data_IF_027835428762
#
_entry.id   IF_027835428762
#
_cell.length_a   1.000
_cell.length_b   1.000
_cell.length_c   1.000
_cell.angle_alpha   90.00
_cell.angle_beta   90.00
_cell.angle_gamma   90.00
#
_symmetry.space_group_name_H-M   'P 1'
#
loop_
_entity.id
_entity.type
_entity.pdbx_description
1 polymer ?
#
# COMPACT_ATOMS: atom_id res chain seq x y z
N UNK A 1 10.22 -61.69 -23.99
CA UNK A 1 11.11 -60.28 -23.59
C UNK A 1 10.32 -58.91 -23.59
N UNK A 2 10.32 -57.90 -22.57
CA UNK A 2 9.89 -56.80 -22.05
C UNK A 2 9.83 -55.85 -23.23
N UNK A 3 9.07 -54.99 -23.75
CA UNK A 3 9.24 -53.55 -24.40
C UNK A 3 8.36 -52.83 -23.76
N UNK A 4 8.90 -52.03 -22.50
CA UNK A 4 8.11 -51.23 -21.66
C UNK A 4 7.96 -50.26 -22.42
N UNK A 5 6.77 -49.36 -22.83
CA UNK A 5 6.75 -48.12 -23.70
C UNK A 5 6.31 -46.90 -21.96
N UNK A 6 7.80 -46.42 -21.74
CA UNK A 6 7.50 -45.23 -21.02
C UNK A 6 7.07 -43.96 -21.25
N UNK A 7 5.99 -43.47 -21.32
CA UNK A 7 5.74 -42.51 -21.53
C UNK A 7 5.95 -41.80 -20.81
N UNK A 8 7.11 -40.75 -20.97
CA UNK A 8 7.45 -39.34 -20.05
C UNK A 8 5.69 -38.50 -20.13
N UNK A 9 5.44 -37.92 -19.40
CA UNK A 9 4.14 -37.18 -18.96
C UNK A 9 4.91 -35.91 -18.83
N UNK A 10 5.60 -34.94 -19.71
CA UNK A 10 6.24 -33.57 -19.53
C UNK A 10 5.13 -33.11 -18.83
N UNK A 11 5.03 -32.74 -17.60
CA UNK A 11 4.62 -31.52 -16.83
C UNK A 11 5.14 -30.17 -16.91
N UNK A 12 4.48 -29.28 -18.24
CA UNK A 12 4.69 -28.12 -18.32
C UNK A 12 4.53 -27.23 -17.05
N UNK A 13 5.57 -27.01 -16.42
CA UNK A 13 5.00 -25.96 -15.31
C UNK A 13 4.80 -24.58 -15.96
N UNK A 14 3.31 -24.40 -15.78
CA UNK A 14 3.21 -23.35 -16.01
C UNK A 14 3.87 -22.41 -14.93
N UNK A 15 4.71 -21.55 -15.04
CA UNK A 15 5.52 -20.51 -13.91
C UNK A 15 4.03 -19.19 -13.99
N UNK A 16 3.24 -19.34 -13.18
CA UNK A 16 2.62 -18.17 -13.26
C UNK A 16 3.23 -17.05 -12.59
N UNK A 17 4.15 -16.18 -13.39
CA UNK A 17 4.67 -15.08 -13.01
C UNK A 17 3.43 -14.48 -12.15
N UNK A 18 2.87 -14.17 -11.20
CA UNK A 18 2.04 -12.74 -10.19
C UNK A 18 2.96 -11.65 -10.78
N UNK A 19 2.75 -11.12 -11.82
CA UNK A 19 2.81 -9.77 -12.17
C UNK A 19 2.82 -9.00 -11.19
N UNK A 20 3.66 -8.64 -10.06
CA UNK A 20 3.17 -7.27 -8.90
C UNK A 20 2.82 -6.17 -9.46
N UNK A 21 1.54 -5.41 -9.43
CA UNK A 21 1.97 -4.20 -10.42
C UNK A 21 2.46 -3.00 -9.68
N UNK A 22 3.38 -2.24 -10.08
CA UNK A 22 4.11 -1.12 -10.09
C UNK A 22 3.32 0.07 -9.70
N UNK A 23 3.77 1.10 -8.93
CA UNK A 23 2.99 2.31 -8.69
C UNK A 23 4.44 3.14 -8.36
N UNK A 24 3.95 4.55 -8.56
CA UNK A 24 4.59 5.90 -8.03
C UNK A 24 4.30 6.27 -7.12
N UNK A 25 4.75 6.15 -5.98
CA UNK A 25 4.55 6.75 -4.85
C UNK A 25 4.27 8.67 -4.65
N UNK A 26 2.77 9.12 -3.67
CA UNK A 26 3.19 10.51 -3.68
C UNK A 26 4.15 10.50 -2.36
N UNK A 27 4.32 12.09 -2.58
CA UNK A 27 5.41 12.75 -1.62
C UNK A 27 4.25 13.20 0.12
N UNK A 28 4.41 13.17 0.79
CA UNK A 28 3.64 13.72 1.89
C UNK A 28 4.88 14.37 2.90
N UNK A 29 4.67 15.89 2.79
CA UNK A 29 5.97 16.88 3.22
C UNK A 29 7.46 16.37 3.01
N UNK A 30 7.44 15.91 1.98
CA UNK A 30 8.78 15.72 1.11
C UNK A 30 9.02 14.89 1.76
N UNK A 31 8.73 13.59 2.40
CA UNK A 31 8.77 12.05 2.18
C UNK A 31 8.16 11.28 1.59
N UNK A 32 8.80 10.43 1.12
CA UNK A 32 8.07 9.33 0.11
C UNK A 32 6.78 8.04 1.04
N UNK A 33 5.64 7.93 0.82
CA UNK A 33 4.91 7.13 1.44
C UNK A 33 4.92 6.22 1.13
N UNK A 34 4.44 4.89 1.48
CA UNK A 34 4.40 3.51 0.73
C UNK A 34 3.65 2.56 1.71
N UNK A 35 1.98 2.47 1.16
CA UNK A 35 1.07 2.33 2.02
C UNK A 35 0.73 0.41 1.12
N UNK A 36 0.89 0.10 1.90
CA UNK A 36 0.45 -1.69 1.34
C UNK A 36 1.32 -1.62 0.14
N UNK A 37 2.46 -1.23 0.25
CA UNK A 37 3.40 -1.33 -1.17
C UNK A 37 4.56 -1.34 -0.37
N UNK A 38 5.76 -1.77 -1.31
CA UNK A 38 7.80 -1.98 -0.87
C UNK A 38 8.18 -1.25 -2.20
N UNK A 39 8.82 -0.04 -1.35
CA UNK A 39 10.21 0.34 -2.39
C UNK A 39 10.76 -0.69 -3.26
N UNK A 40 11.06 0.01 -4.37
CA UNK A 40 11.97 -0.89 -5.16
C UNK A 40 13.81 -0.63 -4.86
N UNK A 41 13.82 0.41 -4.31
CA UNK A 41 15.07 0.42 -3.98
C UNK A 41 15.62 0.16 -2.55
N UNK A 42 17.17 -0.62 -2.41
CA UNK A 42 17.48 -0.83 -1.66
C UNK A 42 17.09 -0.06 -0.45
N UNK A 43 17.00 -0.21 0.97
CA UNK A 43 16.98 0.52 2.11
C UNK A 43 17.29 -0.22 3.21
N UNK A 44 17.52 0.24 4.34
CA UNK A 44 17.51 -0.33 5.94
C UNK A 44 16.52 0.41 6.52
N UNK A 45 16.36 -0.29 7.54
CA UNK A 45 15.23 0.13 8.44
C UNK A 45 15.44 1.07 9.61
N UNK A 46 15.81 2.31 9.62
CA UNK A 46 16.11 3.48 11.32
C UNK A 46 15.51 3.62 11.79
N UNK A 47 14.07 3.29 11.86
CA UNK A 47 13.46 3.46 12.98
C UNK A 47 11.79 2.55 12.93
N UNK A 48 11.85 1.62 13.37
CA UNK A 48 10.45 0.70 13.64
C UNK A 48 9.59 1.40 15.04
N UNK A 49 8.66 1.13 14.30
CA UNK A 49 7.28 1.95 15.35
C UNK A 49 6.26 0.53 15.48
N UNK A 50 6.54 -0.46 16.47
CA UNK A 50 5.85 -1.88 16.72
C UNK A 50 4.28 -1.55 17.11
N UNK A 51 4.14 -2.71 17.16
CA UNK A 51 1.95 -2.70 17.82
C UNK A 51 2.27 -2.11 19.02
N UNK A 52 1.26 -1.13 19.66
CA UNK A 52 0.99 -0.48 20.51
C UNK A 52 0.54 0.98 20.92
N UNK A 53 1.62 1.50 19.78
CA UNK A 53 2.18 2.96 20.10
C UNK A 53 0.43 3.31 19.03
N UNK A 54 -0.32 4.31 19.48
CA UNK A 54 -1.24 4.68 18.56
C UNK A 54 -1.38 5.53 17.97
N UNK A 55 -0.31 5.43 16.83
CA UNK A 55 -0.38 6.26 15.92
C UNK A 55 -1.13 7.02 14.63
N UNK A 56 -2.28 6.16 14.27
CA UNK A 56 -3.90 6.72 13.76
C UNK A 56 -4.45 7.24 14.86
N UNK A 57 -4.39 7.76 16.48
CA UNK A 57 -4.83 7.99 16.73
C UNK A 57 -4.57 9.33 16.74
N UNK A 58 -5.45 10.70 16.52
CA UNK A 58 -5.76 12.13 15.92
C UNK A 58 -5.09 12.73 16.97
N UNK A 59 -4.97 14.15 16.22
CA UNK A 59 -3.70 14.93 17.12
C UNK A 59 -4.57 15.35 18.37
N UNK A 60 -5.43 15.36 18.40
CA UNK A 60 -6.53 15.97 19.49
C UNK A 60 -7.32 15.49 20.48
N UNK A 61 -6.56 13.57 20.29
CA UNK A 61 -7.08 12.50 21.40
C UNK A 61 -8.28 12.43 21.62
N UNK A 62 -9.05 12.48 20.31
CA UNK A 62 -10.41 12.61 20.23
C UNK A 62 -10.93 11.37 19.97
N UNK A 63 -11.63 10.41 20.12
CA UNK A 63 -11.95 8.94 20.45
C UNK A 63 -12.21 8.71 18.88
N UNK A 64 -13.15 9.45 18.22
CA UNK A 64 -14.03 8.97 17.16
C UNK A 64 -14.00 10.09 16.21
N UNK A 65 -12.91 10.89 15.86
CA UNK A 65 -12.65 11.33 14.27
C UNK A 65 -12.72 10.44 13.04
N UNK A 66 -13.11 10.39 12.40
CA UNK A 66 -13.39 9.52 11.16
C UNK A 66 -12.20 10.78 10.19
N UNK A 67 -10.41 10.60 10.29
CA UNK A 67 -9.91 11.47 9.61
C UNK A 67 -9.54 10.27 8.27
N UNK A 68 -8.95 11.12 7.09
CA UNK A 68 -8.63 10.72 6.16
C UNK A 68 -7.03 9.79 6.37
N UNK A 69 -6.69 8.90 5.58
CA UNK A 69 -5.09 8.32 5.74
C UNK A 69 -4.47 9.10 5.32
N UNK A 70 -4.46 10.17 4.26
CA UNK A 70 -3.36 11.43 4.93
C UNK A 70 -3.11 12.02 5.77
N UNK A 71 -4.48 12.95 6.03
CA UNK A 71 -4.01 13.16 7.74
C UNK A 71 -3.08 12.61 8.91
N UNK A 72 -3.69 11.11 8.76
CA UNK A 72 -3.29 10.38 9.82
C UNK A 72 -1.63 10.06 8.95
N UNK A 73 -1.04 9.79 8.23
CA UNK A 73 -0.15 9.86 7.31
C UNK A 73 1.07 11.05 7.89
N UNK A 74 0.51 11.94 7.57
CA UNK A 74 1.12 13.36 7.77
C UNK A 74 1.40 14.13 9.34
N UNK A 75 0.34 13.29 10.30
CA UNK A 75 0.73 13.47 11.91
C UNK A 75 1.09 12.68 12.14
N UNK A 76 1.95 11.53 11.70
CA UNK A 76 2.73 10.20 11.73
C UNK A 76 3.83 10.93 11.09
N UNK A 77 4.41 11.58 10.16
CA UNK A 77 5.56 11.90 9.82
C UNK A 77 6.30 13.28 10.66
N UNK A 78 5.02 14.10 10.90
CA UNK A 78 5.40 15.07 11.60
C UNK A 78 5.66 14.46 13.22
N UNK A 79 5.49 13.56 13.47
CA UNK A 79 5.58 12.88 14.79
C UNK A 79 7.03 11.84 14.93
N UNK A 80 7.54 11.31 13.75
CA UNK A 80 8.21 11.04 13.20
C UNK A 80 9.50 11.92 13.18
N UNK A 81 9.88 12.75 12.23
CA UNK A 81 10.90 13.48 11.90
C UNK A 81 10.94 14.33 13.61
N UNK A 82 10.44 15.19 14.27
CA UNK A 82 10.04 15.34 16.17
C UNK A 82 11.23 14.25 16.36
N UNK A 83 10.54 13.23 16.57
CA UNK A 83 11.37 12.36 17.51
C UNK A 83 13.02 11.92 16.81
N UNK A 84 13.01 11.83 15.57
CA UNK A 84 14.22 11.45 14.61
C UNK A 84 15.10 12.96 15.12
N UNK A 85 14.97 13.99 14.69
CA UNK A 85 15.52 15.04 15.22
C UNK A 85 16.42 15.24 16.25
N UNK A 86 15.91 14.98 17.36
CA UNK A 86 16.24 14.42 18.75
C UNK A 86 16.99 13.50 19.10
N UNK A 87 16.52 12.55 18.04
CA UNK A 87 18.10 11.31 17.86
C UNK A 87 18.96 11.45 17.47
N UNK A 88 19.10 12.18 16.23
CA UNK A 88 19.88 12.35 15.13
C UNK A 88 20.15 11.36 14.16
N UNK A 89 18.92 10.79 14.37
CA UNK A 89 18.36 9.62 12.93
C UNK A 89 18.03 10.62 11.74
N UNK A 90 18.11 9.98 10.67
CA UNK A 90 18.26 10.54 9.36
C UNK A 90 17.02 9.38 8.87
N UNK A 91 15.70 10.01 7.87
CA UNK A 91 15.44 9.19 7.11
C UNK A 91 14.82 9.60 6.08
N UNK A 92 14.33 8.72 4.51
CA UNK A 92 14.18 9.42 3.73
C UNK A 92 12.45 9.02 3.56
N UNK A 93 11.98 8.06 3.58
CA UNK A 93 10.56 7.52 3.20
C UNK A 93 10.17 6.37 4.53
N UNK A 94 9.02 6.55 4.13
CA UNK A 94 7.66 5.82 5.33
C UNK A 94 7.11 4.63 4.36
N UNK A 95 7.60 3.59 5.43
CA UNK A 95 6.88 2.23 4.93
C UNK A 95 5.60 1.84 6.05
N UNK A 96 4.49 1.64 5.46
CA UNK A 96 3.26 1.26 6.17
C UNK A 96 3.29 -0.74 5.55
N UNK A 97 3.40 -1.00 6.66
CA UNK A 97 3.33 -2.82 6.73
C UNK A 97 2.11 -3.44 7.18
N UNK A 98 1.40 -4.32 6.81
CA UNK A 98 0.60 -5.40 6.79
C UNK A 98 0.03 -5.46 8.42
N UNK A 99 -0.37 -5.06 8.99
CA UNK A 99 0.51 -4.96 10.64
C UNK A 99 0.00 -3.94 11.85
N UNK A 100 0.10 -3.20 11.50
CA UNK A 100 0.03 -1.01 12.23
C UNK A 100 1.56 -1.26 12.64
N UNK A 101 2.51 -1.73 11.53
CA UNK A 101 3.64 -1.48 12.10
C UNK A 101 4.06 -0.02 10.67
N UNK A 102 4.87 0.98 11.44
CA UNK A 102 5.20 2.20 10.01
C UNK A 102 6.78 2.21 10.58
N UNK A 103 7.28 2.02 9.67
CA UNK A 103 8.87 2.05 9.47
C UNK A 103 9.37 2.91 8.99
N UNK A 104 10.23 4.16 9.66
CA UNK A 104 11.22 4.85 9.08
C UNK A 104 12.58 3.96 8.04
N UNK A 105 12.73 4.59 6.83
CA UNK A 105 13.39 4.25 6.22
C UNK A 105 15.13 4.50 5.33
N UNK A 106 15.90 4.31 5.61
CA UNK A 106 16.82 4.99 4.74
C UNK A 106 17.13 3.99 3.40
N UNK A 107 17.09 5.10 2.49
CA UNK A 107 17.74 4.43 1.33
C UNK A 107 19.49 4.20 0.84
N UNK A 108 19.70 2.97 0.81
CA UNK A 108 21.17 2.53 0.58
C UNK A 108 21.69 2.36 -0.88
N UNK A 109 20.90 2.40 -1.86
CA UNK A 109 21.39 2.53 -3.28
C UNK A 109 21.23 4.40 -3.68
N UNK A 110 21.88 4.49 -5.01
CA UNK A 110 21.75 5.35 -5.58
C UNK A 110 20.31 5.73 -5.94
N UNK A 111 19.72 6.85 -6.25
CA UNK A 111 18.37 7.56 -6.59
C UNK A 111 18.59 7.55 -8.51
N UNK A 112 18.14 6.73 -8.95
CA UNK A 112 18.06 6.97 -10.16
C UNK A 112 16.31 6.93 -10.51
N UNK A 113 15.93 7.59 -12.00
CA UNK A 113 14.47 7.80 -12.81
C UNK A 113 13.92 6.84 -12.70
N UNK A 114 14.57 5.20 -12.87
CA UNK A 114 13.75 4.01 -12.47
C UNK A 114 13.65 3.74 -11.22
N UNK A 115 13.73 4.22 -10.38
CA UNK A 115 13.90 3.84 -9.14
C UNK A 115 13.08 4.68 -7.78
N UNK A 116 13.22 5.89 -8.78
CA UNK A 116 12.45 7.11 -8.19
C UNK A 116 11.18 7.21 -8.20
N UNK A 117 10.46 6.69 -6.02
CA UNK A 117 9.31 6.72 -6.07
C UNK A 117 8.60 5.35 -6.24
N UNK A 118 9.62 4.38 -6.91
CA UNK A 118 8.47 3.07 -7.55
C UNK A 118 8.49 2.12 -7.20
N UNK A 119 7.54 1.82 -6.22
CA UNK A 119 6.58 0.89 -5.41
C UNK A 119 6.52 -0.49 -5.86
N UNK A 120 6.21 -1.90 -5.40
CA UNK A 120 6.03 -2.83 -5.76
C UNK A 120 4.24 -2.87 -4.71
N UNK A 121 3.49 -2.95 -5.52
CA UNK A 121 2.17 -2.95 -4.70
C UNK A 121 1.76 -4.54 -4.25
N UNK A 122 1.02 -4.57 -3.00
CA UNK A 122 0.85 -5.84 -2.45
C UNK A 122 -0.93 -5.86 -2.53
N UNK A 123 -0.99 -6.95 -2.95
CA UNK A 123 -2.45 -7.51 -3.27
C UNK A 123 -3.74 -8.22 -1.92
N UNK A 124 -4.67 -7.30 -1.60
CA UNK A 124 -5.22 -7.93 -0.72
C UNK A 124 -6.63 -9.15 -1.44
N UNK A 125 -6.69 -10.10 -1.49
CA UNK A 125 -7.68 -10.33 -1.67
C UNK A 125 -7.67 -10.33 -3.73
N UNK A 126 -6.85 -10.82 -3.80
CA UNK A 126 -6.43 -10.36 -5.49
C UNK A 126 -6.70 -9.43 -6.06
N UNK A 127 -7.02 -8.28 -4.87
CA UNK A 127 -7.53 -6.29 -5.88
C UNK A 127 -6.13 -5.98 -5.02
N UNK A 128 -5.31 -4.89 -6.46
CA UNK A 128 -4.66 -4.27 -5.70
C UNK A 128 -4.67 -3.01 -5.65
N UNK A 129 -4.25 -2.28 -4.46
CA UNK A 129 -4.57 -1.03 -3.75
C UNK A 129 -3.12 0.03 -3.95
N UNK A 130 -3.65 0.98 -4.50
CA UNK A 130 -3.08 2.18 -4.75
C UNK A 130 -3.31 2.95 -4.20
N UNK A 131 -2.95 3.12 -2.71
CA UNK A 131 -3.30 3.98 -1.46
C UNK A 131 -1.96 5.27 -1.62
N UNK A 132 -2.58 6.35 -1.86
CA UNK A 132 -1.36 7.25 -2.09
C UNK A 132 -0.19 6.68 -2.59
N UNK A 133 -0.57 6.41 -3.94
CA UNK A 133 0.23 6.19 -5.21
C UNK A 133 -0.86 5.83 -6.23
N UNK A 134 0.37 6.21 -8.25
CA UNK A 134 -0.21 5.76 -8.77
C UNK A 134 -0.41 4.41 -9.54
N UNK A 135 -0.67 3.89 -10.54
CA UNK A 135 -0.42 2.75 -11.12
C UNK A 135 0.52 3.51 -12.29
N UNK A 136 1.93 2.69 -12.53
CA UNK A 136 2.82 3.24 -13.54
C UNK A 136 2.34 2.32 -14.79
N UNK A 137 1.71 1.47 -15.13
CA UNK A 137 1.42 0.82 -16.19
C UNK A 137 0.01 1.20 -16.84
N UNK A 138 0.04 1.40 -18.17
CA UNK A 138 -1.62 1.22 -18.36
C UNK A 138 -2.59 0.92 -17.48
N UNK A 139 -4.08 1.39 -17.72
CA UNK A 139 -5.18 1.21 -16.66
C UNK A 139 -6.39 1.75 -17.55
N UNK A 140 -7.60 1.15 -17.28
CA UNK A 140 -8.59 1.28 -17.68
C UNK A 140 -9.69 1.63 -16.31
N UNK A 141 -10.24 3.38 -16.77
CA UNK A 141 -11.05 3.84 -15.56
C UNK A 141 -12.24 3.15 -15.64
N UNK A 142 -12.68 2.45 -14.77
CA UNK A 142 -13.88 1.65 -14.57
C UNK A 142 -15.22 2.78 -14.10
N UNK A 143 -15.01 3.06 -12.78
CA UNK A 143 -16.39 3.62 -11.88
C UNK A 143 -15.39 4.42 -10.86
N UNK A 144 -16.15 5.63 -10.99
CA UNK A 144 -15.64 5.93 -9.26
C UNK A 144 -17.12 6.09 -8.25
N UNK A 145 -16.29 5.48 -7.13
CA UNK A 145 -16.80 5.64 -6.05
C UNK A 145 -17.43 6.40 -5.05
N UNK A 146 -18.15 6.71 -4.65
CA UNK A 146 -18.18 7.84 -3.32
C UNK A 146 -18.14 7.45 -2.09
N UNK A 147 -18.15 8.59 -1.12
CA UNK A 147 -18.35 8.22 0.42
C UNK A 147 -16.82 7.65 0.52
N UNK A 148 -15.77 7.68 -0.08
CA UNK A 148 -14.46 7.48 0.62
C UNK A 148 -14.05 6.12 1.26
N UNK A 149 -12.92 6.03 1.36
CA UNK A 149 -12.82 4.73 2.88
C UNK A 149 -12.28 5.41 4.07
N UNK A 150 -13.26 5.15 4.99
CA UNK A 150 -13.23 5.43 6.64
C UNK A 150 -12.25 4.54 7.07
N UNK A 151 -11.25 5.36 7.04
CA UNK A 151 -10.12 4.37 7.81
C UNK A 151 -10.31 4.72 9.89
N UNK A 152 -10.42 3.70 10.07
CA UNK A 152 -11.51 3.99 11.85
C UNK A 152 -9.84 3.65 12.58
N UNK A 153 -10.33 4.94 13.72
CA UNK A 153 -9.00 4.43 14.76
C UNK A 153 -9.50 3.51 15.76
N UNK A 154 -9.54 2.57 15.35
CA UNK A 154 -9.72 1.12 16.65
C UNK A 154 -9.12 0.46 15.70
N UNK A 155 -8.81 -0.98 16.92
CA UNK A 155 -8.28 -2.06 16.56
C UNK A 155 -8.05 -2.25 15.41
N UNK A 156 -8.51 -2.09 14.22
CA UNK A 156 -8.50 -2.60 13.09
C UNK A 156 -7.59 -1.95 12.06
N UNK A 157 -6.62 -2.84 11.13
CA UNK A 157 -5.93 -2.82 10.43
C UNK A 157 -6.81 -1.88 9.50
N UNK A 158 -5.56 -1.05 8.85
CA UNK A 158 -5.80 -0.63 6.92
C UNK A 158 -6.81 -1.32 6.41
N UNK A 159 -5.87 -2.39 6.28
CA UNK A 159 -6.10 -3.29 5.54
C UNK A 159 -7.91 -4.44 5.56
N UNK A 160 -8.20 -3.92 6.73
CA UNK A 160 -9.71 -4.30 7.00
C UNK A 160 -10.19 -3.26 6.51
N UNK A 161 -10.47 -2.38 6.86
CA UNK A 161 -11.21 -0.88 5.87
C UNK A 161 -10.80 -1.09 4.51
N UNK A 162 -9.98 -1.11 3.90
CA UNK A 162 -10.16 -1.76 2.51
C UNK A 162 -10.60 -2.83 2.02
N UNK A 163 -10.33 -4.21 2.48
CA UNK A 163 -11.16 -5.24 2.52
C UNK A 163 -12.50 -4.95 2.27
N UNK A 164 -13.24 -4.04 3.90
CA UNK A 164 -14.69 -3.57 3.94
C UNK A 164 -15.14 -2.59 2.58
N UNK A 165 -14.07 -2.05 2.64
CA UNK A 165 -14.55 -0.89 0.71
C UNK A 165 -14.61 -2.28 -0.11
N UNK A 166 -13.75 -2.95 -0.90
CA UNK A 166 -13.62 -3.71 -1.45
C UNK A 166 -15.33 -4.83 -1.50
N UNK A 167 -15.47 -4.99 -0.78
CA UNK A 167 -16.75 -5.92 -0.65
C UNK A 167 -17.81 -4.90 -0.67
N UNK A 168 -18.10 -3.55 -0.62
CA UNK A 168 -18.94 -2.94 -0.78
C UNK A 168 -18.90 -2.47 -2.37
N UNK A 169 -17.84 -2.26 -3.10
CA UNK A 169 -17.09 -1.29 -4.55
C UNK A 169 -17.65 -2.71 -5.06
N UNK A 170 -17.64 -3.83 -5.00
CA UNK A 170 -18.14 -5.23 -6.19
C UNK A 170 -19.33 -5.53 -5.76
N UNK A 171 -20.38 -4.93 -4.61
CA UNK A 171 -21.75 -4.53 -4.65
C UNK A 171 -22.26 -3.15 -5.95
N UNK A 172 -21.38 -2.61 -5.77
CA UNK A 172 -21.76 -1.57 -6.34
C UNK A 172 -21.47 -1.72 -7.34
N UNK A 173 -20.19 -2.04 -8.17
CA UNK A 173 -19.60 -2.27 -9.76
C UNK A 173 -20.88 -3.37 -10.73
N UNK A 174 -21.82 -3.96 -9.99
CA UNK A 174 -22.85 -4.80 -10.80
C UNK A 174 -21.79 -5.55 -11.31
N UNK A 175 -20.77 -5.40 -11.87
CA UNK A 175 -19.85 -6.35 -13.24
C UNK A 175 -18.82 -6.18 -12.42
N UNK A 176 -17.72 -7.95 -12.31
CA UNK A 176 -16.58 -7.84 -11.50
C UNK A 176 -15.54 -7.54 -12.98
N UNK A 177 -15.49 -5.92 -12.92
CA UNK A 177 -14.73 -5.55 -14.27
C UNK A 177 -13.35 -5.21 -13.36
N UNK A 178 -13.39 -5.11 -12.58
CA UNK A 178 -12.49 -4.40 -11.88
C UNK A 178 -11.44 -5.35 -10.90
N UNK A 179 -9.84 -4.80 -10.81
CA UNK A 179 -8.80 -5.71 -10.17
C UNK A 179 -8.35 -4.90 -9.57
N UNK A 180 -8.18 -3.76 -9.18
CA UNK A 180 -7.27 -2.80 -8.87
C UNK A 180 -8.52 -1.57 -8.50
N UNK A 181 -7.98 -0.63 -7.32
CA UNK A 181 -8.76 0.32 -6.61
C UNK A 181 -7.48 1.47 -6.55
N UNK A 182 -7.87 2.67 -6.53
CA UNK A 182 -7.05 4.06 -6.56
C UNK A 182 -7.66 4.35 -5.12
N UNK A 183 -7.14 5.52 -4.34
CA UNK A 183 -7.34 5.65 -3.30
C UNK A 183 -6.36 7.04 -3.14
N UNK A 184 -6.22 8.31 -3.59
CA UNK A 184 -5.12 9.38 -3.25
C UNK A 184 -5.73 10.08 -2.10
N UNK A 185 -7.00 10.68 -2.15
CA UNK A 185 -7.24 11.23 -0.91
C UNK A 185 -8.85 12.04 -0.99
N UNK A 186 -9.64 12.28 0.29
CA UNK A 186 -10.88 12.54 0.43
C UNK A 186 -11.97 11.26 0.16
N UNK A 187 -13.12 12.14 -0.38
CA UNK A 187 -14.16 11.13 -0.11
C UNK A 187 -14.47 10.37 -1.89
N UNK A 188 -14.18 9.87 -2.16
CA UNK A 188 -13.86 9.26 -3.54
C UNK A 188 -12.87 8.41 -3.53
N UNK A 189 -12.97 7.19 -3.99
CA UNK A 189 -11.79 6.05 -4.85
C UNK A 189 -12.23 5.71 -6.28
N UNK A 190 -11.16 5.50 -6.89
CA UNK A 190 -11.48 5.18 -8.64
C UNK A 190 -11.29 3.69 -8.65
N UNK A 191 -12.37 2.83 -9.44
CA UNK A 191 -12.48 1.34 -9.17
C UNK A 191 -11.47 1.43 -11.05
N UNK A 192 -10.25 0.33 -11.17
CA UNK A 192 -9.51 0.56 -12.41
C UNK A 192 -9.55 -0.79 -12.98
N UNK A 193 -8.97 -1.31 -13.98
CA UNK A 193 -9.09 -2.38 -14.25
C UNK A 193 -7.10 -2.48 -14.97
N UNK A 194 -6.40 -3.05 -14.86
CA UNK A 194 -4.90 -3.03 -14.95
C UNK A 194 -4.70 -4.59 -15.85
#
# INVERSE_FOLDING_TARGET
MKKIFLSILMVTAVQITNAQNKSQVSLVNGIEVYILSEPVRDYEVVHSVGRGNQWLRPFNGERNLTESIETKVENYIKRLRKYCDKKGIAFDAVIYSTGKQMDAIKFTDLKTPENDRISIINNIDGISFFVMSIPIDNYEFIKKIGRGIKFTNSKNLIVHDLMKFAKRAKKESKYNTYNAIIYYHGKTVDLIKI
#
